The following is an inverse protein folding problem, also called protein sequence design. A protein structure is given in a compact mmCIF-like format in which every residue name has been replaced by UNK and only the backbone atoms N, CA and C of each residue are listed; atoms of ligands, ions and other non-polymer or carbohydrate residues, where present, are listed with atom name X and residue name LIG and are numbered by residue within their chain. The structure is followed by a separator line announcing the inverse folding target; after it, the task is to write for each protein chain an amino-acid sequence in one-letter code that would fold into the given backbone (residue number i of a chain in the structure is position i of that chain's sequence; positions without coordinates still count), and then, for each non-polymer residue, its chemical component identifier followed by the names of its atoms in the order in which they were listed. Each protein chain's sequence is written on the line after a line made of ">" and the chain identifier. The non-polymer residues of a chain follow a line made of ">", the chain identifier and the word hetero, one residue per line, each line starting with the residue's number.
data_IF_321512552915
#
_entry.id   IF_321512552915
#
_cell.length_a   1.000
_cell.length_b   1.000
_cell.length_c   1.000
_cell.angle_alpha   90.00
_cell.angle_beta   90.00
_cell.angle_gamma   90.00
#
_symmetry.space_group_name_H-M   'P 1'
#
loop_
_entity.id
_entity.type
_entity.pdbx_description
1 polymer ?
#
# COMPACT_ATOMS: atom_id res chain seq x y z
N UNK A 1 35.47 3.16 -11.13
CA UNK A 1 33.74 3.51 -10.96
C UNK A 1 33.02 3.19 -12.77
N UNK A 2 32.23 2.85 -12.52
CA UNK A 2 31.58 2.64 -14.10
C UNK A 2 29.81 3.52 -14.05
N UNK A 3 29.90 3.85 -15.10
CA UNK A 3 28.54 4.64 -15.42
C UNK A 3 27.86 4.62 -16.23
N UNK A 4 28.34 3.47 -17.55
CA UNK A 4 27.75 3.63 -19.09
C UNK A 4 26.09 2.37 -19.01
N UNK A 5 24.82 3.22 -19.25
CA UNK A 5 23.66 2.21 -19.19
C UNK A 5 23.29 1.29 -18.29
N UNK A 6 23.66 2.08 -17.19
CA UNK A 6 23.30 0.88 -15.90
C UNK A 6 22.29 0.47 -15.48
N UNK A 7 21.64 -0.79 -15.13
CA UNK A 7 20.44 -0.70 -14.54
C UNK A 7 20.99 -1.69 -13.06
N UNK A 8 19.81 -2.26 -12.36
CA UNK A 8 19.80 -3.03 -11.01
C UNK A 8 20.09 -4.96 -12.10
N UNK A 9 20.01 -4.75 -13.05
CA UNK A 9 20.36 -6.37 -13.93
C UNK A 9 21.68 -6.32 -14.63
N UNK A 10 22.06 -5.34 -14.92
CA UNK A 10 23.18 -5.51 -15.46
C UNK A 10 24.36 -4.97 -14.02
N UNK A 11 24.26 -4.48 -13.09
CA UNK A 11 24.87 -4.33 -12.18
C UNK A 11 24.56 -5.55 -11.01
N UNK A 12 23.15 -6.55 -11.29
CA UNK A 12 23.58 -7.82 -10.33
C UNK A 12 24.56 -8.52 -11.03
N UNK A 13 24.78 -8.49 -12.39
CA UNK A 13 25.68 -9.56 -13.34
C UNK A 13 26.88 -9.27 -13.00
N UNK A 14 27.48 -8.16 -13.34
CA UNK A 14 28.54 -7.41 -13.22
C UNK A 14 29.14 -8.25 -11.86
N UNK A 15 28.09 -7.90 -10.37
CA UNK A 15 28.81 -7.86 -9.35
C UNK A 15 29.25 -9.66 -9.31
N UNK A 16 27.42 -10.67 -9.93
CA UNK A 16 28.12 -12.03 -9.95
C UNK A 16 29.44 -12.45 -10.51
N UNK A 17 29.78 -12.05 -11.29
CA UNK A 17 31.03 -12.08 -12.36
C UNK A 17 32.46 -11.92 -11.31
N UNK A 18 32.47 -11.54 -10.50
CA UNK A 18 33.75 -10.45 -9.38
C UNK A 18 34.46 -9.49 -9.91
N UNK A 19 33.14 -8.54 -10.66
CA UNK A 19 33.93 -7.12 -10.98
C UNK A 19 34.31 -6.45 -10.23
N UNK A 20 35.53 -5.70 -9.83
CA UNK A 20 35.78 -5.01 -8.88
C UNK A 20 35.76 -3.70 -8.74
N UNK A 21 34.41 -3.13 -9.21
CA UNK A 21 33.91 -1.73 -9.16
C UNK A 21 33.17 -1.13 -7.88
N UNK A 22 34.08 -0.27 -7.19
CA UNK A 22 33.91 0.25 -6.11
C UNK A 22 32.49 1.39 -6.45
N UNK A 23 32.38 1.83 -7.28
CA UNK A 23 31.29 3.16 -7.70
C UNK A 23 30.43 3.03 -8.61
N UNK A 24 29.56 3.24 -8.68
CA UNK A 24 28.51 2.76 -9.73
C UNK A 24 28.12 3.96 -9.73
N UNK A 25 27.32 4.66 -11.26
CA UNK A 25 26.93 6.29 -11.90
C UNK A 25 25.35 5.57 -12.52
N UNK A 26 24.56 5.41 -12.07
CA UNK A 26 23.27 5.16 -12.82
C UNK A 26 22.41 6.80 -13.48
N UNK A 27 22.44 6.79 -14.32
CA UNK A 27 22.14 8.46 -14.88
C UNK A 27 20.32 7.56 -15.36
N UNK A 28 20.31 7.74 -16.87
CA UNK A 28 18.57 7.35 -17.40
C UNK A 28 17.72 7.26 -17.00
N UNK A 29 18.44 5.66 -16.53
CA UNK A 29 17.28 4.44 -15.92
C UNK A 29 16.92 4.90 -14.86
N UNK A 30 18.04 4.74 -13.77
CA UNK A 30 17.23 5.48 -12.94
C UNK A 30 16.17 6.73 -12.43
N UNK A 31 16.54 7.69 -13.37
CA UNK A 31 15.86 9.02 -13.69
C UNK A 31 14.56 9.42 -14.18
N UNK A 32 14.38 7.83 -15.20
CA UNK A 32 13.34 8.40 -16.10
C UNK A 32 12.37 7.03 -15.37
N UNK A 33 12.86 6.36 -14.21
CA UNK A 33 12.09 5.35 -14.02
C UNK A 33 11.80 4.30 -15.67
N UNK A 34 12.94 4.18 -16.13
CA UNK A 34 12.84 3.86 -17.67
C UNK A 34 11.84 2.88 -17.99
N UNK A 35 11.87 1.85 -17.74
CA UNK A 35 10.65 0.42 -17.98
C UNK A 35 9.58 0.76 -17.43
N UNK A 36 9.04 1.73 -16.71
CA UNK A 36 7.73 1.94 -16.24
C UNK A 36 7.82 3.39 -15.35
N UNK A 37 7.77 4.31 -16.68
CA UNK A 37 8.13 5.93 -16.55
C UNK A 37 7.26 6.12 -15.35
N UNK A 38 5.76 5.66 -15.25
CA UNK A 38 4.28 6.11 -14.59
C UNK A 38 3.82 5.39 -13.87
N UNK A 39 3.67 5.22 -12.52
CA UNK A 39 2.86 5.10 -11.26
C UNK A 39 1.48 4.30 -11.14
N UNK A 40 1.00 5.41 -11.88
CA UNK A 40 -0.36 4.77 -12.69
C UNK A 40 -1.21 5.39 -11.06
N UNK A 41 -1.08 6.50 -10.39
CA UNK A 41 -1.96 7.12 -9.11
C UNK A 41 -2.95 7.59 -9.14
N UNK A 42 -4.28 7.73 -8.92
CA UNK A 42 -5.12 7.84 -9.05
C UNK A 42 -5.91 8.98 -7.76
N UNK A 43 -7.16 9.31 -7.85
CA UNK A 43 -7.55 10.34 -6.67
C UNK A 43 -8.96 9.52 -7.03
N UNK A 44 -10.17 9.07 -6.00
CA UNK A 44 -11.22 8.74 -5.81
C UNK A 44 -12.28 9.42 -5.06
N UNK A 45 -13.28 9.50 -4.87
CA UNK A 45 -13.90 10.33 -3.79
C UNK A 45 -14.39 8.69 -3.15
N UNK A 46 -14.11 8.76 -1.85
CA UNK A 46 -14.46 7.28 -0.93
C UNK A 46 -15.42 7.37 0.05
N UNK A 47 -15.93 8.70 0.29
CA UNK A 47 -16.60 9.44 1.44
C UNK A 47 -17.17 10.59 1.13
N UNK A 48 -18.75 10.88 1.73
CA UNK A 48 -18.94 12.46 1.78
C UNK A 48 -19.28 12.34 3.24
N UNK A 49 -19.63 13.35 3.62
CA UNK A 49 -20.46 13.75 4.77
C UNK A 49 -21.59 14.55 4.48
N UNK A 50 -22.25 13.89 5.92
CA UNK A 50 -23.97 14.62 5.54
C UNK A 50 -24.32 15.34 6.36
N UNK A 51 -24.97 16.52 6.50
CA UNK A 51 -25.37 17.76 7.43
C UNK A 51 -25.73 17.37 8.58
N UNK A 52 -26.17 16.12 9.37
CA UNK A 52 -25.61 15.44 9.87
C UNK A 52 -24.24 15.13 11.24
N UNK A 53 -23.30 15.45 10.29
CA UNK A 53 -21.91 15.22 10.78
C UNK A 53 -21.34 13.70 10.30
N UNK A 54 -22.46 12.97 9.97
CA UNK A 54 -22.29 11.41 10.03
C UNK A 54 -21.40 10.88 8.19
N UNK A 55 -20.87 10.20 8.10
CA UNK A 55 -19.64 9.80 6.85
C UNK A 55 -20.52 8.78 6.16
N UNK A 56 -20.69 9.14 5.09
CA UNK A 56 -21.75 8.38 3.76
C UNK A 56 -20.51 7.81 2.69
N UNK A 57 -20.57 6.54 2.84
CA UNK A 57 -19.41 5.66 1.95
C UNK A 57 -19.54 5.85 0.73
N UNK A 58 -19.17 5.95 -0.31
CA UNK A 58 -19.47 5.52 -1.77
C UNK A 58 -18.21 4.75 -2.28
N UNK A 59 -18.72 3.81 -3.61
CA UNK A 59 -18.54 3.12 -4.40
C UNK A 59 -18.96 3.47 -5.82
N UNK A 60 -17.77 3.57 -6.29
CA UNK A 60 -17.67 3.78 -8.37
C UNK A 60 -17.61 2.01 -8.75
N UNK A 61 -18.41 1.69 -9.05
CA UNK A 61 -18.27 0.15 -10.03
C UNK A 61 -17.50 0.49 -11.24
N UNK A 62 -16.71 -0.80 -11.47
CA UNK A 62 -16.08 -0.69 -12.58
C UNK A 62 -16.28 -1.33 -13.35
N UNK A 63 -16.55 -2.18 -15.13
CA UNK A 63 -16.66 -3.36 -15.51
C UNK A 63 -15.69 -4.36 -14.50
N UNK A 64 -14.78 -4.08 -14.08
CA UNK A 64 -14.13 -4.89 -13.71
C UNK A 64 -13.86 -4.88 -12.22
N UNK A 65 -14.33 -6.27 -11.39
CA UNK A 65 -14.32 -5.77 -9.68
C UNK A 65 -12.74 -5.78 -9.06
N UNK A 66 -11.88 -5.79 -9.75
CA UNK A 66 -10.72 -5.23 -9.11
C UNK A 66 -10.68 -3.61 -9.59
N UNK A 67 -11.51 -3.21 -10.23
CA UNK A 67 -11.17 -1.72 -10.47
C UNK A 67 -12.13 -0.95 -9.46
N UNK A 68 -12.94 -1.71 -8.73
CA UNK A 68 -14.13 -1.00 -8.14
C UNK A 68 -13.00 -0.17 -7.04
N UNK A 69 -13.45 1.06 -6.53
CA UNK A 69 -13.06 1.80 -5.39
C UNK A 69 -13.52 1.20 -3.96
N UNK A 70 -12.49 1.31 -3.31
CA UNK A 70 -12.67 0.85 -1.43
C UNK A 70 -13.52 2.15 -0.94
N UNK A 71 -14.59 2.30 -0.09
CA UNK A 71 -15.50 3.07 0.29
C UNK A 71 -15.20 3.56 1.54
N UNK A 72 -15.41 4.65 2.37
CA UNK A 72 -15.11 4.85 3.28
C UNK A 72 -14.03 5.65 3.74
N UNK A 73 -13.91 6.59 5.05
CA UNK A 73 -12.70 7.54 5.33
C UNK A 73 -11.61 6.11 6.03
N UNK A 74 -11.01 6.02 5.26
CA UNK A 74 -10.12 4.89 4.60
C UNK A 74 -8.15 5.19 5.63
N UNK A 75 -7.96 4.52 6.64
CA UNK A 75 -6.67 4.58 7.40
C UNK A 75 -5.67 3.16 6.62
N UNK A 76 -4.64 2.94 7.25
CA UNK A 76 -3.84 1.95 6.46
C UNK A 76 -2.85 1.72 8.01
N UNK A 77 -3.35 0.64 8.38
CA UNK A 77 -2.35 -0.21 9.47
C UNK A 77 -1.32 -1.17 8.91
N UNK A 78 0.27 -0.85 9.51
CA UNK A 78 1.22 -1.96 9.16
C UNK A 78 1.27 -2.34 10.33
N UNK A 79 1.42 -3.91 10.15
CA UNK A 79 1.71 -4.90 10.76
C UNK A 79 3.03 -5.49 11.39
N UNK A 80 3.62 -5.86 12.41
CA UNK A 80 4.81 -6.23 12.78
C UNK A 80 5.31 -7.32 13.48
N UNK A 81 6.07 -7.79 13.65
CA UNK A 81 6.50 -9.36 14.77
C UNK A 81 7.86 -9.09 14.78
N UNK A 82 8.55 -9.08 15.68
CA UNK A 82 10.19 -9.83 15.98
C UNK A 82 10.99 -9.96 14.72
N UNK A 83 10.12 -11.16 13.66
CA UNK A 83 11.08 -10.99 12.19
C UNK A 83 10.74 -10.40 11.40
N UNK A 84 10.13 -9.14 11.60
CA UNK A 84 9.27 -7.61 10.79
C UNK A 84 8.29 -7.29 9.96
N UNK A 85 8.11 -6.74 9.34
CA UNK A 85 6.73 -6.55 8.90
C UNK A 85 5.72 -7.74 7.81
N UNK A 86 4.73 -7.84 8.47
CA UNK A 86 3.93 -9.19 7.96
C UNK A 86 2.84 -8.47 6.75
N UNK A 87 2.22 -7.34 7.11
CA UNK A 87 1.43 -6.95 5.97
C UNK A 87 0.39 -5.39 6.23
N UNK A 88 -0.20 -5.04 5.52
CA UNK A 88 -0.96 -3.67 5.61
C UNK A 88 -2.12 -3.88 5.70
N UNK A 89 -2.89 -3.25 6.60
CA UNK A 89 -4.46 -3.50 6.32
C UNK A 89 -4.69 -2.14 5.97
N UNK A 90 -5.98 -1.79 5.77
CA UNK A 90 -7.18 -0.73 5.48
C UNK A 90 -8.15 -0.97 5.73
N UNK A 91 -8.30 0.03 6.52
CA UNK A 91 -9.81 -0.14 7.31
C UNK A 91 -10.66 1.54 7.07
N UNK A 92 -11.60 1.44 8.12
CA UNK A 92 -12.69 2.19 8.37
C UNK A 92 -12.40 3.19 9.13
N UNK A 93 -11.75 4.41 9.38
CA UNK A 93 -11.21 4.87 11.26
C UNK A 93 -13.08 5.21 11.21
N UNK A 94 -13.93 5.33 10.92
CA UNK A 94 -15.00 5.85 11.56
C UNK A 94 -16.23 4.14 11.96
N UNK A 95 -15.58 3.21 11.82
CA UNK A 95 -16.12 1.89 12.42
C UNK A 95 -15.25 1.19 13.14
N UNK A 96 -13.42 1.41 12.63
CA UNK A 96 -12.50 0.78 13.61
C UNK A 96 -12.59 -0.64 13.06
N UNK A 97 -11.33 -1.40 13.43
CA UNK A 97 -10.54 -2.30 13.37
C UNK A 97 -12.30 -3.80 13.88
N UNK A 98 -12.40 -4.85 12.56
CA UNK A 98 -12.91 -5.61 13.16
C UNK A 98 -12.49 -6.47 14.53
N UNK A 99 -12.91 -7.23 15.34
CA UNK A 99 -12.60 -7.96 16.16
C UNK A 99 -11.77 -9.20 15.54
N UNK A 100 -12.59 -10.05 14.67
CA UNK A 100 -11.79 -10.67 14.38
C UNK A 100 -10.43 -10.54 13.53
N UNK A 101 -9.83 -9.54 13.42
CA UNK A 101 -8.54 -9.58 12.80
C UNK A 101 -7.90 -9.81 11.88
N UNK A 102 -8.93 -9.85 10.28
CA UNK A 102 -8.41 -10.61 9.41
C UNK A 102 -8.39 -9.50 8.46
N UNK A 103 -7.36 -9.44 7.57
CA UNK A 103 -6.52 -8.96 6.11
C UNK A 103 -7.18 -10.00 5.27
N UNK A 104 -7.97 -9.63 4.45
CA UNK A 104 -8.70 -10.11 3.16
C UNK A 104 -7.89 -9.47 1.59
N UNK A 105 -7.33 -10.22 0.98
CA UNK A 105 -6.41 -9.57 -0.09
C UNK A 105 -7.69 -9.06 -1.28
N UNK A 106 -6.88 -7.98 -2.02
CA UNK A 106 -7.39 -6.72 -2.17
C UNK A 106 -7.78 -7.68 -3.81
N UNK A 107 -6.84 -7.99 -4.26
CA UNK A 107 -6.40 -9.14 -5.56
C UNK A 107 -7.44 -9.99 -5.44
N UNK A 108 -7.56 -10.75 -4.35
CA UNK A 108 -8.00 -12.56 -4.53
C UNK A 108 -8.49 -12.61 -2.83
N UNK A 109 -9.64 -12.41 -3.18
CA UNK A 109 -10.95 -12.55 -1.59
C UNK A 109 -10.16 -13.95 -0.91
N UNK A 110 -10.04 -14.85 -1.75
CA UNK A 110 -10.04 -16.58 -0.84
C UNK A 110 -9.00 -16.14 -0.08
N UNK A 111 -7.40 -15.58 -0.27
CA UNK A 111 -6.41 -15.62 0.51
C UNK A 111 -6.89 -14.35 1.96
N UNK A 112 -6.81 -14.93 2.93
CA UNK A 112 -7.62 -14.32 4.12
C UNK A 112 -5.72 -14.60 5.31
N UNK A 113 -5.35 -13.37 5.44
CA UNK A 113 -4.47 -13.27 6.81
C UNK A 113 -4.97 -12.97 7.91
N UNK A 114 -5.30 -14.09 9.18
CA UNK A 114 -5.55 -13.34 10.02
C UNK A 114 -4.18 -13.13 11.24
N UNK A 115 -4.72 -11.89 11.70
CA UNK A 115 -3.66 -11.98 13.12
C UNK A 115 -3.92 -11.59 14.25
N UNK A 116 -2.98 -12.10 14.73
CA UNK A 116 -3.10 -12.17 16.43
C UNK A 116 -3.49 -11.03 17.01
N UNK A 117 -4.39 -10.77 18.19
CA UNK A 117 -4.40 -9.53 18.85
C UNK A 117 -3.60 -8.65 19.27
N UNK A 118 -2.89 -9.72 19.84
CA UNK A 118 -1.31 -8.50 20.23
C UNK A 118 -0.17 -8.25 18.98
N UNK A 119 -0.42 -8.06 18.02
CA UNK A 119 0.04 -7.94 17.12
C UNK A 119 0.72 -6.23 16.92
N UNK A 120 1.61 -5.91 17.04
CA UNK A 120 2.38 -5.13 17.22
C UNK A 120 1.81 -4.14 15.51
N UNK A 121 1.59 -3.08 15.72
CA UNK A 121 1.20 -2.01 14.46
C UNK A 121 0.86 -1.01 14.48
N UNK A 122 1.32 0.24 13.43
CA UNK A 122 1.25 1.75 13.43
C UNK A 122 0.66 1.84 12.28
N UNK A 123 -0.44 2.68 12.42
CA UNK A 123 -0.84 3.75 11.63
C UNK A 123 -0.42 4.48 10.22
N UNK A 124 -0.23 4.44 9.26
CA UNK A 124 0.93 5.08 8.11
C UNK A 124 0.26 6.13 7.99
N UNK A 125 -1.10 6.65 7.57
CA UNK A 125 -1.37 7.76 7.33
C UNK A 125 -1.32 9.27 8.32
N UNK A 126 -0.90 9.72 8.96
CA UNK A 126 -0.64 11.05 9.89
C UNK A 126 -0.74 12.12 9.25
N UNK A 127 -1.52 12.99 9.77
CA UNK A 127 -2.27 14.31 8.88
C UNK A 127 -0.67 15.11 8.98
N UNK A 128 -0.48 15.66 7.08
CA UNK A 128 0.27 16.61 7.08
C UNK A 128 -0.62 18.06 6.79
N UNK A 129 -1.98 18.39 6.50
CA UNK A 129 -2.56 19.98 6.71
C UNK A 129 -3.89 19.51 7.48
N UNK A 130 -4.01 20.59 7.93
CA UNK A 130 -5.74 20.47 8.68
C UNK A 130 -6.07 21.81 8.08
N UNK A 131 -7.17 22.31 7.76
CA UNK A 131 -7.67 23.55 7.29
C UNK A 131 -6.91 24.44 6.47
N UNK A 132 -5.73 23.62 5.77
CA UNK A 132 -5.00 24.73 4.59
C UNK A 132 -3.76 24.66 5.71
N UNK A 133 -3.55 24.71 6.73
CA UNK A 133 -2.17 24.80 7.30
C UNK A 133 -1.64 23.75 7.35
N UNK A 134 -0.22 23.55 7.22
CA UNK A 134 0.85 22.41 7.52
C UNK A 134 0.61 22.16 8.68
N UNK A 135 0.47 20.45 9.24
CA UNK A 135 0.39 20.19 10.61
C UNK A 135 1.68 19.12 11.00
N UNK A 136 2.45 18.94 11.70
CA UNK A 136 3.41 18.22 11.88
C UNK A 136 4.84 19.25 11.85
N UNK A 137 6.06 18.13 12.07
CA UNK A 137 7.32 19.01 11.48
C UNK A 137 7.94 18.20 10.43
N UNK A 138 8.72 19.20 9.22
CA UNK A 138 9.51 18.88 9.03
C UNK A 138 10.38 17.31 9.23
N UNK A 139 10.76 16.35 8.45
CA UNK A 139 11.07 15.59 8.90
C UNK A 139 12.68 15.62 8.14
N UNK A 140 14.11 15.40 8.82
CA UNK A 140 15.33 15.76 8.01
C UNK A 140 15.59 14.58 6.81
N UNK A 141 16.16 15.19 5.59
CA UNK A 141 16.53 14.07 4.52
C UNK A 141 17.29 12.68 4.95
N UNK A 142 18.05 12.83 6.49
CA UNK A 142 18.50 11.86 7.01
C UNK A 142 18.21 10.79 7.40
N UNK A 143 16.92 11.51 8.09
CA UNK A 143 16.02 10.92 9.21
C UNK A 143 15.37 10.09 7.84
N UNK A 144 14.52 10.37 7.19
CA UNK A 144 13.64 9.77 6.12
C UNK A 144 14.48 8.79 5.28
N UNK A 145 15.79 9.05 4.82
CA UNK A 145 16.61 8.41 4.67
C UNK A 145 16.98 7.19 5.68
N UNK A 146 17.11 6.94 6.64
CA UNK A 146 16.94 6.05 7.99
C UNK A 146 16.19 5.12 8.39
N UNK A 147 14.96 5.77 8.08
CA UNK A 147 13.94 5.72 7.94
C UNK A 147 13.28 4.20 7.14
N UNK A 148 14.10 4.81 6.34
CA UNK A 148 13.75 3.94 4.84
C UNK A 148 14.77 2.58 4.84
N UNK A 149 15.74 3.32 5.06
CA UNK A 149 16.56 1.63 5.15
C UNK A 149 16.14 0.85 5.80
N UNK A 150 15.69 1.30 6.96
CA UNK A 150 15.27 0.48 8.07
C UNK A 150 13.54 -0.30 8.29
N UNK A 151 12.76 0.48 7.66
CA UNK A 151 11.89 -0.27 6.59
C UNK A 151 11.96 -1.05 5.83
N UNK A 152 12.87 -0.61 4.69
CA UNK A 152 13.44 -2.04 4.11
C UNK A 152 14.20 -3.34 4.93
N UNK A 153 14.94 -3.24 5.64
CA UNK A 153 15.20 -4.26 6.25
C UNK A 153 14.46 -5.32 7.09
N UNK A 154 13.21 -5.03 7.36
CA UNK A 154 12.06 -5.06 7.90
C UNK A 154 11.40 -6.10 7.35
N UNK A 155 11.50 -5.77 5.55
CA UNK A 155 10.75 -6.60 4.67
C UNK A 155 11.32 -8.15 4.78
N UNK A 156 10.73 -9.42 4.66
CA UNK A 156 10.81 -10.43 4.32
C UNK A 156 11.90 -10.78 2.82
N UNK A 157 13.35 -10.82 3.04
CA UNK A 157 14.15 -11.28 2.00
C UNK A 157 13.26 -11.89 0.75
N UNK A 158 12.60 -12.83 0.71
CA UNK A 158 11.66 -13.36 -0.30
C UNK A 158 10.41 -12.28 -1.29
N UNK A 159 10.36 -11.52 -0.45
CA UNK A 159 10.00 -9.83 -0.96
C UNK A 159 10.69 -9.03 -1.96
N UNK A 160 11.98 -9.18 -1.23
CA UNK A 160 12.88 -7.89 -2.00
C UNK A 160 13.54 -8.07 -3.07
N UNK A 161 13.46 -9.87 -3.66
CA UNK A 161 14.15 -10.41 -4.40
C UNK A 161 13.82 -9.97 -5.54
N UNK A 162 14.96 -9.77 -6.83
CA UNK A 162 14.69 -9.01 -8.48
C UNK A 162 13.85 -9.77 -8.73
N UNK A 163 14.37 -11.09 -8.71
CA UNK A 163 13.36 -12.54 -9.67
C UNK A 163 12.09 -13.04 -8.70
N UNK A 164 10.69 -12.67 -9.59
CA UNK A 164 9.91 -13.53 -8.91
C UNK A 164 9.29 -13.09 -7.05
N UNK A 165 9.64 -11.97 -6.93
CA UNK A 165 9.36 -11.35 -5.90
C UNK A 165 8.02 -12.15 -5.03
N UNK A 166 7.79 -12.61 -3.82
CA UNK A 166 6.22 -12.76 -3.14
C UNK A 166 5.64 -11.59 -3.18
N UNK A 167 4.31 -11.53 -3.06
CA UNK A 167 3.80 -10.12 -3.04
C UNK A 167 3.69 -10.25 -1.31
N UNK A 168 4.01 -9.11 -0.96
CA UNK A 168 3.82 -8.35 0.33
C UNK A 168 2.23 -8.21 0.79
N UNK A 169 1.73 -8.57 1.66
CA UNK A 169 0.32 -9.22 2.27
C UNK A 169 -0.10 -7.60 2.41
N UNK A 170 -1.30 -7.27 1.45
CA UNK A 170 -2.26 -5.71 1.77
C UNK A 170 -3.91 -6.81 1.41
N UNK A 171 -4.38 -5.85 2.06
CA UNK A 171 -5.77 -5.90 2.21
C UNK A 171 -6.97 -4.99 2.79
N UNK A 172 -7.85 -5.74 2.99
CA UNK A 172 -8.57 -5.02 3.68
C UNK A 172 -8.95 -5.41 4.98
N UNK A 173 -9.39 -4.80 6.18
CA UNK A 173 -10.34 -5.20 7.30
C UNK A 173 -11.30 -6.08 6.76
N UNK A 174 -11.54 -7.09 7.51
CA UNK A 174 -12.74 -7.93 6.73
C UNK A 174 -14.16 -7.45 6.90
N UNK A 175 -14.60 -6.53 8.16
CA UNK A 175 -15.57 -5.51 8.08
C UNK A 175 -15.57 -4.38 6.79
N UNK A 176 -14.48 -4.07 6.54
CA UNK A 176 -14.60 -2.99 5.16
C UNK A 176 -15.00 -3.81 4.20
N UNK A 177 -14.62 -5.09 3.73
CA UNK A 177 -14.51 -6.09 2.72
C UNK A 177 -15.75 -6.09 3.05
N UNK A 178 -16.66 -7.09 3.36
CA UNK A 178 -18.04 -7.28 3.78
C UNK A 178 -18.80 -5.52 3.30
N UNK A 179 -18.55 -4.87 3.78
CA UNK A 179 -19.33 -3.38 3.60
C UNK A 179 -19.24 -3.67 1.95
N UNK A 180 -18.31 -3.64 1.88
CA UNK A 180 -17.67 -2.77 0.00
C UNK A 180 -18.73 -4.51 -0.69
N UNK A 181 -18.42 -5.16 -0.69
CA UNK A 181 -19.18 -6.36 -0.94
C UNK A 181 -20.71 -5.79 -0.97
N UNK A 182 -21.48 -6.00 -0.40
CA UNK A 182 -22.88 -5.52 0.29
C UNK A 182 -22.82 -4.18 -0.71
N UNK A 183 -22.24 -3.10 -0.76
CA UNK A 183 -22.52 -2.11 -1.35
C UNK A 183 -22.67 -2.81 -3.35
N UNK A 184 -21.08 -3.18 -3.32
CA UNK A 184 -21.52 -3.56 -5.00
C UNK A 184 -22.44 -4.50 -5.19
N UNK A 185 -22.91 -5.67 -4.78
CA UNK A 185 -24.42 -5.84 -4.50
C UNK A 185 -25.31 -5.44 -4.51
N UNK A 186 -25.91 -4.16 -3.80
CA UNK A 186 -26.99 -3.30 -3.72
C UNK A 186 -26.74 -2.52 -4.49
N UNK A 187 -25.82 -2.11 -5.25
CA UNK A 187 -25.47 -1.35 -6.62
C UNK A 187 -25.68 -2.04 -7.81
N UNK A 188 -25.84 -2.93 -8.33
CA UNK A 188 -25.61 -4.16 -9.27
C UNK A 188 -27.38 -4.44 -9.02
N UNK A 189 -27.51 -4.81 -8.20
CA UNK A 189 -29.20 -5.52 -8.19
C UNK A 189 -29.93 -4.20 -8.88
N UNK A 190 -29.97 -3.04 -8.36
CA UNK A 190 -30.62 -2.06 -8.87
C UNK A 190 -30.46 -1.73 -10.43
N UNK A 191 -29.32 -1.97 -11.01
CA UNK A 191 -29.11 -2.19 -12.29
C UNK A 191 -29.82 -3.17 -13.36
N UNK A 192 -30.80 -4.29 -12.87
CA UNK A 192 -31.37 -5.22 -12.94
C UNK A 192 -32.89 -4.71 -12.97
N UNK A 193 -33.10 -4.15 -12.22
CA UNK A 193 -34.90 -3.19 -12.27
C UNK A 193 -35.22 -2.09 -12.93
N UNK A 194 -34.23 -1.43 -13.60
CA UNK A 194 -34.53 -0.31 -14.57
C UNK A 194 -34.42 -0.57 -16.12
#
# INVERSE_FOLDING_TARGET
>A
MASNDLDEHIIHSLKSQGAQIAVWGVGTKLATAFDQPALGGVYKLAALQREDGSWEPKVKLSEQAIKTSIPGMLQVRRYETEQGLIGDMIYDETRGIDPRAIIVDSKDTTRRKPLAKSTQSTDLLIPAMRNGAKVGESEAIEDIRARAIEQLRMIHPAIRRFMNPHEYPVGLDIGLHEVRDRMIHEIRGTQWEE
#
